data_IF_634870915307
#
_entry.id   IF_634870915307
#
_cell.length_a   1.000
_cell.length_b   1.000
_cell.length_c   1.000
_cell.angle_alpha   90.00
_cell.angle_beta   90.00
_cell.angle_gamma   90.00
#
_symmetry.space_group_name_H-M   'P 1'
#
loop_
_entity.id
_entity.type
_entity.pdbx_description
1 polymer ?
#
# COMPACT_ATOMS: atom_id res chain seq x y z
N UNK A 1 -20.18 -4.14 2.27
CA UNK A 1 -19.00 -3.52 1.63
C UNK A 1 -17.80 -4.59 1.65
N UNK A 2 -17.17 -5.28 0.42
CA UNK A 2 -15.69 -5.93 0.26
C UNK A 2 -14.55 -4.79 0.89
N UNK A 3 -14.04 -5.02 1.39
CA UNK A 3 -12.80 -4.11 2.42
C UNK A 3 -11.44 -4.53 1.29
N UNK A 4 -10.55 -3.60 1.09
CA UNK A 4 -9.77 -4.31 0.07
C UNK A 4 -8.96 -5.18 0.98
N UNK A 5 -7.89 -6.49 0.77
CA UNK A 5 -7.04 -6.93 1.19
C UNK A 5 -5.98 -6.10 1.46
N UNK A 6 -5.37 -6.54 2.78
CA UNK A 6 -3.70 -5.86 3.26
C UNK A 6 -3.03 -5.52 1.66
N UNK A 7 -2.56 -6.36 1.01
CA UNK A 7 -2.08 -6.43 0.15
C UNK A 7 -2.38 -5.25 -1.04
N UNK A 8 -3.88 -5.03 -1.64
CA UNK A 8 -4.04 -3.80 -2.30
C UNK A 8 -4.00 -2.62 -1.21
N UNK A 9 -4.54 -2.45 0.03
CA UNK A 9 -4.41 -1.59 0.87
C UNK A 9 -2.66 -0.87 1.02
N UNK A 10 -1.72 -2.22 1.11
CA UNK A 10 -0.37 -1.73 1.39
C UNK A 10 0.44 -1.11 -0.30
N UNK A 11 -0.43 -1.53 -1.32
CA UNK A 11 0.18 -1.05 -2.66
C UNK A 11 -0.72 0.37 -2.44
N UNK A 12 -1.93 0.67 -2.33
CA UNK A 12 -2.54 1.91 -3.05
C UNK A 12 -1.62 3.22 -1.59
N UNK A 13 -1.45 2.74 -0.56
CA UNK A 13 -0.81 3.62 0.63
C UNK A 13 0.43 4.04 0.08
N UNK A 14 1.81 2.95 -0.45
CA UNK A 14 2.72 3.13 -0.98
C UNK A 14 2.44 4.25 -2.35
N UNK A 15 1.73 3.66 -3.46
CA UNK A 15 1.52 4.91 -4.56
C UNK A 15 1.14 5.99 -3.97
N UNK A 16 0.03 6.49 -2.50
CA UNK A 16 -0.06 7.45 -2.29
C UNK A 16 1.53 8.11 -1.59
N UNK A 17 1.89 7.75 -1.07
CA UNK A 17 3.17 8.13 -0.23
C UNK A 17 4.20 8.48 -1.64
N UNK A 18 4.56 7.83 -2.62
CA UNK A 18 5.72 7.84 -3.87
C UNK A 18 4.73 8.67 -5.03
N UNK A 19 3.71 9.20 -5.10
CA UNK A 19 2.91 9.68 -6.45
C UNK A 19 3.72 10.75 -6.36
N UNK A 20 4.15 11.50 -5.70
CA UNK A 20 4.44 13.21 -6.20
C UNK A 20 6.02 13.14 -6.27
N UNK A 21 7.06 11.66 -6.18
CA UNK A 21 8.14 11.57 -6.44
C UNK A 21 8.21 11.58 -7.70
N UNK A 22 7.55 10.74 -8.99
CA UNK A 22 7.56 10.06 -9.88
C UNK A 22 6.41 9.96 -10.31
N UNK A 23 5.75 10.64 -11.55
CA UNK A 23 4.67 10.62 -12.48
C UNK A 23 4.31 9.15 -12.49
N UNK A 24 5.47 8.04 -12.45
CA UNK A 24 5.32 6.62 -12.58
C UNK A 24 4.19 5.58 -11.94
N UNK A 25 4.55 6.41 -10.36
CA UNK A 25 3.68 6.04 -9.13
C UNK A 25 2.14 6.04 -9.43
N UNK A 26 2.21 7.74 -9.64
CA UNK A 26 0.50 8.68 -10.12
C UNK A 26 -0.28 7.77 -11.00
N UNK A 27 0.73 6.85 -11.87
CA UNK A 27 -0.27 6.30 -13.18
C UNK A 27 -0.62 5.10 -13.14
N UNK A 28 0.47 4.14 -11.85
CA UNK A 28 0.38 3.18 -11.50
C UNK A 28 -1.11 3.33 -10.56
N UNK A 29 -1.03 4.38 -9.84
CA UNK A 29 -2.31 4.51 -8.70
C UNK A 29 -3.74 4.90 -9.05
N UNK A 30 -3.38 5.48 -10.47
CA UNK A 30 -4.98 5.73 -11.11
C UNK A 30 -5.20 4.35 -11.78
N UNK A 31 -4.28 3.91 -12.27
CA UNK A 31 -4.61 2.43 -12.58
C UNK A 31 -5.45 1.42 -11.84
N UNK A 32 -4.65 1.41 -10.78
CA UNK A 32 -5.48 0.42 -9.64
C UNK A 32 -6.22 0.78 -9.09
N UNK A 33 -6.57 2.03 -8.89
CA UNK A 33 -7.71 2.88 -8.91
C UNK A 33 -9.31 2.10 -9.57
N UNK A 34 -8.83 2.16 -10.77
CA UNK A 34 -9.74 1.93 -11.82
C UNK A 34 -9.92 0.61 -12.27
N UNK A 35 -9.13 0.01 -11.53
CA UNK A 35 -9.30 -1.34 -12.01
C UNK A 35 -10.05 -2.46 -10.75
N UNK A 36 -9.90 -1.51 -9.83
CA UNK A 36 -11.01 -1.66 -8.04
C UNK A 36 -12.64 -1.02 -8.62
N UNK A 37 -12.92 0.13 -8.85
CA UNK A 37 -13.73 0.62 -9.50
C UNK A 37 -14.58 -0.46 -10.21
N UNK A 38 -13.79 -1.39 -11.36
CA UNK A 38 -14.47 -2.35 -12.40
C UNK A 38 -14.61 -3.58 -11.45
N UNK A 39 -13.85 -3.96 -10.75
CA UNK A 39 -14.37 -4.51 -9.48
C UNK A 39 -15.75 -4.56 -8.24
N UNK A 40 -15.70 -3.02 -8.06
CA UNK A 40 -16.74 -2.69 -7.33
C UNK A 40 -18.29 -2.80 -8.50
N UNK A 41 -17.99 -2.78 -9.68
CA UNK A 41 -19.23 -2.58 -10.44
C UNK A 41 -19.46 -4.07 -11.17
N UNK A 42 -18.41 -4.53 -10.91
CA UNK A 42 -18.98 -6.07 -11.04
C UNK A 42 -18.48 -6.40 -12.66
N UNK A 43 -17.54 -5.39 -13.67
CA UNK A 43 -16.66 -5.62 -14.67
C UNK A 43 -15.16 -6.19 -14.71
N UNK A 44 -15.05 -6.57 -13.66
CA UNK A 44 -13.62 -6.92 -13.51
C UNK A 44 -13.72 -7.76 -11.52
N UNK A 45 -13.12 -8.97 -12.39
CA UNK A 45 -13.35 -10.37 -11.17
C UNK A 45 -12.21 -9.79 -10.20
N UNK A 46 -12.27 -10.25 -8.89
CA UNK A 46 -11.72 -9.88 -7.22
C UNK A 46 -10.33 -10.46 -7.63
N UNK A 47 -10.51 -11.57 -8.50
CA UNK A 47 -9.28 -12.23 -8.38
C UNK A 47 -8.23 -12.10 -9.61
N UNK A 48 -8.69 -10.96 -10.66
CA UNK A 48 -7.99 -10.65 -12.02
C UNK A 48 -7.13 -9.32 -11.02
N UNK A 49 -7.70 -8.58 -10.78
CA UNK A 49 -7.35 -7.33 -9.47
C UNK A 49 -6.72 -7.88 -8.73
N UNK A 50 -6.57 -8.60 -8.08
CA UNK A 50 -5.77 -9.46 -7.17
C UNK A 50 -4.20 -9.62 -7.80
N UNK A 51 -4.73 -10.06 -8.78
CA UNK A 51 -3.11 -11.25 -9.78
C UNK A 51 -2.22 -9.36 -10.05
N UNK A 52 -3.13 -8.59 -10.18
CA UNK A 52 -2.53 -7.79 -10.30
C UNK A 52 -1.79 -6.58 -9.58
N UNK A 53 -2.80 -6.38 -8.91
CA UNK A 53 -1.68 -5.90 -7.10
C UNK A 53 -0.59 -6.71 -6.63
N UNK A 54 -0.69 -8.17 -6.70
CA UNK A 54 0.24 -9.06 -6.44
C UNK A 54 1.46 -8.84 -7.25
N UNK A 55 1.36 -8.69 -8.40
CA UNK A 55 2.83 -8.13 -9.53
C UNK A 55 3.31 -6.75 -9.45
N UNK A 56 2.40 -5.78 -9.05
CA UNK A 56 3.06 -4.96 -8.71
C UNK A 56 3.35 -4.78 -7.33
N UNK A 57 3.13 -5.08 -6.64
CA UNK A 57 3.46 -4.97 -4.64
C UNK A 57 5.12 -6.18 -5.68
N UNK A 58 5.55 -7.45 -5.99
CA UNK A 58 6.45 -7.80 -6.70
C UNK A 58 7.44 -7.70 -7.03
N UNK A 59 7.03 -6.48 -7.61
CA UNK A 59 8.29 -5.61 -8.42
C UNK A 59 8.53 -4.40 -7.52
N UNK A 60 8.03 -4.12 -6.63
CA UNK A 60 8.40 -2.77 -5.73
C UNK A 60 9.45 -3.81 -4.41
N UNK A 61 9.21 -5.25 -4.57
CA UNK A 61 9.97 -5.91 -3.23
C UNK A 61 8.80 -6.65 -2.60
N UNK A 62 7.90 -6.83 -3.15
CA UNK A 62 7.07 -7.70 -2.11
C UNK A 62 5.96 -6.74 -1.20
N UNK A 63 5.21 -7.21 -0.64
CA UNK A 63 4.59 -6.87 0.56
C UNK A 63 5.41 -6.09 1.61
N UNK A 64 6.11 -6.99 2.32
CA UNK A 64 6.78 -6.67 3.41
C UNK A 64 7.75 -5.44 2.99
N UNK A 65 8.86 -5.20 2.14
CA UNK A 65 9.35 -4.09 1.62
C UNK A 65 8.67 -2.84 1.28
N UNK A 66 7.24 -3.05 0.22
CA UNK A 66 6.61 -2.00 0.86
C UNK A 66 5.77 -1.10 1.66
N UNK A 67 5.33 -2.20 2.79
CA UNK A 67 5.20 -1.30 4.12
C UNK A 67 6.51 -1.13 4.49
N UNK A 68 7.85 -1.57 4.61
CA UNK A 68 8.54 -1.08 4.94
C UNK A 68 8.98 0.77 4.71
N UNK A 69 9.18 0.77 2.98
CA UNK A 69 9.25 2.35 2.47
C UNK A 69 7.92 2.82 2.94
N UNK A 70 6.97 2.57 3.14
CA UNK A 70 5.74 3.79 3.56
C UNK A 70 5.86 4.13 4.30
N UNK A 71 6.16 3.07 5.65
CA UNK A 71 6.03 3.28 6.74
C UNK A 71 7.55 4.51 7.46
N UNK A 72 8.36 4.22 6.41
CA UNK A 72 10.02 5.18 6.65
C UNK A 72 9.58 6.39 5.80
N UNK A 73 8.93 6.15 5.26
CA UNK A 73 8.45 7.97 4.03
C UNK A 73 7.53 8.60 5.22
N UNK A 74 6.71 7.87 5.79
CA UNK A 74 5.77 9.28 6.26
C UNK A 74 7.01 9.76 7.90
N UNK A 75 7.69 8.54 8.44
CA UNK A 75 8.60 8.96 9.92
C UNK A 75 9.40 9.76 9.29
N UNK A 76 9.88 9.62 8.34
CA UNK A 76 11.07 10.86 7.89
C UNK A 76 10.51 12.27 7.28
N UNK A 77 9.21 11.92 7.06
CA UNK A 77 8.52 13.51 6.42
C UNK A 77 7.61 13.95 7.80
N UNK A 78 7.11 13.28 8.40
CA UNK A 78 6.28 13.53 9.26
C UNK A 78 7.07 13.36 10.94
N UNK A 79 7.44 12.79 11.09
CA UNK A 79 8.52 12.34 12.39
C UNK A 79 7.57 11.20 13.11
N UNK A 80 6.83 10.80 12.66
CA UNK A 80 5.23 9.89 13.66
C UNK A 80 5.21 9.17 12.39
N UNK A 81 4.71 7.45 13.07
CA UNK A 81 3.50 7.29 12.11
C UNK A 81 2.08 6.92 13.16
N UNK A 82 1.41 7.47 12.22
CA UNK A 82 -0.13 7.67 13.29
C UNK A 82 -1.15 6.77 12.50
N UNK A 83 -0.98 5.60 11.59
CA UNK A 83 -1.94 5.41 11.23
C UNK A 83 -2.55 3.96 12.32
N UNK A 84 -3.23 4.04 13.04
CA UNK A 84 -3.68 2.65 13.61
C UNK A 84 -5.13 1.61 12.77
N UNK A 85 -5.03 0.96 13.40
CA UNK A 85 -6.00 -0.41 12.86
C UNK A 85 -5.87 -1.29 13.11
N UNK A 86 -6.89 -2.27 13.32
CA UNK A 86 -6.66 -3.61 13.69
C UNK A 86 -6.23 -4.99 12.31
N UNK A 87 -6.51 -3.89 10.66
CA UNK A 87 -6.16 -4.58 10.15
C UNK A 87 -5.01 -5.66 9.92
N UNK A 88 -4.32 -6.15 9.17
CA UNK A 88 -3.31 -6.72 9.04
C UNK A 88 -2.09 -5.85 8.83
N UNK A 89 -2.25 -5.32 7.65
CA UNK A 89 -1.62 -3.64 7.24
C UNK A 89 -1.13 -3.36 8.26
N UNK A 90 -1.89 -3.11 9.57
CA UNK A 90 -2.20 -1.62 10.50
C UNK A 90 -1.56 -2.44 11.46
N UNK A 91 -1.48 -3.46 11.77
CA UNK A 91 -0.83 -4.35 12.88
C UNK A 91 0.94 -4.44 12.42
N UNK A 92 1.16 -4.79 11.03
CA UNK A 92 2.23 -4.79 10.66
C UNK A 92 3.08 -3.77 10.38
N UNK A 93 2.47 -2.46 9.84
CA UNK A 93 2.71 -1.51 9.86
C UNK A 93 3.57 -0.56 10.85
N UNK A 94 2.95 -0.91 12.15
CA UNK A 94 2.89 -0.43 13.86
C UNK A 94 4.77 -1.02 13.89
N UNK A 95 4.26 -2.96 13.80
CA UNK A 95 5.56 -3.10 13.91
C UNK A 95 6.94 -2.66 13.76
N UNK A 96 6.85 -2.43 12.12
CA UNK A 96 8.05 -2.18 11.24
C UNK A 96 8.12 -0.37 12.55
N UNK A 97 6.91 0.22 12.59
CA UNK A 97 6.83 1.90 12.62
C UNK A 97 8.23 1.85 13.85
N UNK A 98 7.60 0.86 15.24
CA UNK A 98 8.23 0.24 16.60
C UNK A 98 9.41 0.27 16.32
N UNK A 99 9.85 -0.48 15.46
CA UNK A 99 11.22 -0.98 15.11
C UNK A 99 12.35 -0.01 14.41
N UNK A 100 11.90 0.69 13.88
CA UNK A 100 12.44 1.90 13.31
C UNK A 100 12.86 2.91 14.22
N UNK A 101 11.74 3.33 15.12
CA UNK A 101 11.62 4.74 16.02
C UNK A 101 12.84 4.08 17.20
N UNK A 102 12.83 2.61 17.76
CA UNK A 102 13.81 2.19 18.75
C UNK A 102 14.93 1.98 18.08
N UNK A 103 15.26 1.65 17.08
CA UNK A 103 16.80 2.05 16.54
C UNK A 103 17.20 3.81 15.86
N UNK A 104 16.55 4.39 16.19
CA UNK A 104 16.88 5.83 16.39
C UNK A 104 17.26 6.73 17.40
#
# INVERSE_FOLDING_TARGET
>A
MKKPSPEAKALSLFLMAYKKTDPSYKEKSKRINKQWDLVKSGELSNSAYMEEVQKMLTSFGGYSEVIEKTVKFYIEKTGEWKLQGDDKYCLDARKVADEMLKQK
#
